data_IF_376229024048
#
_entry.id   IF_376229024048
#
_cell.length_a   1.000
_cell.length_b   1.000
_cell.length_c   1.000
_cell.angle_alpha   90.00
_cell.angle_beta   90.00
_cell.angle_gamma   90.00
#
_symmetry.space_group_name_H-M   'P 1'
#
loop_
_entity.id
_entity.type
_entity.pdbx_description
1 polymer ?
#
# COMPACT_ATOMS: atom_id res chain seq x y z
N UNK A 1 24.00 -35.70 -73.20
CA UNK A 1 22.96 -36.06 -74.12
C UNK A 1 21.73 -35.23 -73.58
N UNK A 2 20.98 -34.64 -74.20
CA UNK A 2 19.76 -33.69 -74.56
C UNK A 2 19.35 -32.36 -73.45
N UNK A 3 19.27 -31.27 -74.33
CA UNK A 3 18.75 -29.89 -74.04
C UNK A 3 17.21 -30.85 -74.14
N UNK A 4 15.97 -29.43 -73.65
CA UNK A 4 15.44 -28.23 -72.99
C UNK A 4 14.08 -27.83 -72.55
N UNK A 5 14.09 -26.82 -72.14
CA UNK A 5 12.89 -26.52 -72.03
C UNK A 5 11.79 -27.30 -71.09
N UNK A 6 11.11 -26.48 -69.89
CA UNK A 6 9.99 -25.79 -70.15
C UNK A 6 9.16 -24.90 -68.97
N UNK A 7 8.87 -23.95 -68.80
CA UNK A 7 8.08 -23.04 -68.40
C UNK A 7 7.13 -23.25 -67.63
N UNK A 8 6.75 -23.11 -66.68
CA UNK A 8 5.40 -22.38 -65.87
C UNK A 8 5.63 -21.05 -65.04
N UNK A 9 4.88 -20.59 -65.54
CA UNK A 9 5.33 -19.28 -64.37
C UNK A 9 4.12 -19.38 -63.12
N UNK A 10 4.33 -18.97 -62.30
CA UNK A 10 3.17 -19.03 -61.00
C UNK A 10 3.61 -17.22 -60.43
N UNK A 11 2.95 -16.65 -61.24
CA UNK A 11 2.64 -14.98 -60.83
C UNK A 11 2.03 -15.09 -59.11
N UNK A 12 2.50 -14.95 -58.18
CA UNK A 12 2.01 -14.69 -56.32
C UNK A 12 2.45 -13.39 -55.83
N UNK A 13 1.87 -12.33 -56.83
CA UNK A 13 1.88 -11.30 -55.55
C UNK A 13 1.97 -11.34 -54.34
N UNK A 14 2.44 -11.30 -53.47
CA UNK A 14 1.44 -10.97 -51.55
C UNK A 14 2.77 -10.26 -51.09
N UNK A 15 2.99 -9.22 -51.07
CA UNK A 15 3.26 -8.25 -49.55
C UNK A 15 4.20 -9.25 -48.69
N UNK A 16 5.30 -8.44 -48.15
CA UNK A 16 5.68 -7.50 -48.15
C UNK A 16 6.73 -6.60 -46.93
N UNK A 17 7.82 -6.29 -46.93
CA UNK A 17 8.69 -5.71 -45.68
C UNK A 17 9.23 -7.12 -45.48
N UNK A 18 10.59 -6.74 -46.01
CA UNK A 18 11.80 -7.50 -45.95
C UNK A 18 12.61 -6.37 -44.37
N UNK A 19 13.40 -6.70 -43.34
CA UNK A 19 13.89 -5.87 -42.84
C UNK A 19 15.48 -6.47 -43.73
N UNK A 20 15.68 -5.81 -44.35
CA UNK A 20 17.43 -5.24 -45.09
C UNK A 20 18.03 -4.49 -44.19
N UNK A 21 18.86 -5.35 -43.60
CA UNK A 21 20.10 -4.70 -42.59
C UNK A 21 21.09 -4.59 -43.71
N UNK A 22 20.66 -2.82 -43.82
CA UNK A 22 21.83 -2.20 -44.24
C UNK A 22 22.67 -0.72 -43.35
N UNK A 23 24.03 -1.35 -43.17
CA UNK A 23 24.92 -0.75 -43.44
C UNK A 23 25.28 0.56 -42.31
N UNK A 24 26.17 0.53 -41.94
CA UNK A 24 26.35 1.83 -40.67
C UNK A 24 27.24 2.30 -41.14
N UNK A 25 26.25 3.97 -42.02
CA UNK A 25 27.63 4.92 -42.51
C UNK A 25 27.52 5.99 -41.12
N UNK A 26 28.94 5.50 -40.85
CA UNK A 26 29.48 6.83 -40.51
C UNK A 26 29.14 7.93 -40.78
N UNK A 27 28.26 8.74 -39.36
CA UNK A 27 27.84 10.06 -39.49
C UNK A 27 28.62 11.16 -38.88
N UNK A 28 29.18 12.57 -39.14
CA UNK A 28 30.36 13.15 -38.58
C UNK A 28 29.77 13.70 -37.09
N UNK A 29 31.11 13.86 -36.19
CA UNK A 29 31.33 14.07 -34.88
C UNK A 29 30.89 15.59 -35.59
N UNK A 30 29.57 15.92 -35.41
CA UNK A 30 28.99 17.42 -34.92
C UNK A 30 28.72 18.37 -33.90
N UNK A 31 29.65 19.29 -33.20
CA UNK A 31 29.59 19.64 -32.03
C UNK A 31 28.50 20.72 -31.51
N UNK A 32 27.37 19.49 -31.87
CA UNK A 32 25.76 20.72 -31.34
C UNK A 32 25.23 19.75 -30.68
N UNK A 33 25.51 19.13 -29.54
CA UNK A 33 24.53 18.34 -28.54
C UNK A 33 23.41 19.59 -28.34
N UNK A 34 22.56 20.21 -29.07
CA UNK A 34 21.35 20.08 -28.76
C UNK A 34 21.05 19.42 -27.49
N UNK A 35 21.33 19.75 -26.18
CA UNK A 35 20.37 18.77 -24.83
C UNK A 35 18.99 19.48 -25.17
N UNK A 36 18.43 18.12 -25.99
CA UNK A 36 16.75 18.14 -25.56
C UNK A 36 16.59 18.23 -23.98
N UNK A 37 15.75 19.43 -23.85
CA UNK A 37 15.69 19.56 -22.48
C UNK A 37 14.98 18.46 -21.77
N UNK A 38 14.93 17.39 -21.55
CA UNK A 38 13.79 16.31 -21.29
C UNK A 38 13.46 17.10 -19.84
N UNK A 39 12.78 18.40 -19.68
CA UNK A 39 11.78 18.03 -18.46
C UNK A 39 11.39 16.23 -18.57
N UNK A 40 12.11 16.15 -17.12
CA UNK A 40 11.86 14.52 -16.70
C UNK A 40 10.20 15.46 -15.88
N UNK A 41 9.01 15.02 -16.72
CA UNK A 41 8.13 15.30 -16.29
C UNK A 41 7.83 14.78 -14.90
N UNK A 42 8.70 15.05 -13.40
CA UNK A 42 8.29 14.40 -12.49
C UNK A 42 6.95 14.60 -11.79
N UNK A 43 6.23 14.33 -12.80
CA UNK A 43 4.47 14.65 -11.90
C UNK A 43 4.66 13.65 -10.24
N UNK A 44 6.11 12.78 -9.88
CA UNK A 44 5.83 12.40 -8.79
C UNK A 44 6.15 13.50 -7.91
N UNK A 45 5.86 13.78 -6.98
CA UNK A 45 6.04 14.99 -5.28
C UNK A 45 7.19 13.99 -4.87
N UNK A 46 8.13 15.12 -3.73
CA UNK A 46 8.90 14.51 -3.19
C UNK A 46 8.15 13.41 -1.87
N UNK A 47 8.76 13.90 -0.86
CA UNK A 47 8.10 13.53 0.52
C UNK A 47 7.03 13.98 1.12
N UNK A 48 6.34 13.54 1.54
CA UNK A 48 5.15 14.10 1.67
C UNK A 48 5.62 14.49 3.40
N UNK A 49 4.25 16.06 3.72
CA UNK A 49 4.78 16.95 4.83
C UNK A 49 4.32 16.06 6.03
N UNK A 50 4.61 16.69 7.42
CA UNK A 50 3.86 16.44 8.02
C UNK A 50 2.12 16.90 8.20
N UNK A 51 1.22 16.09 8.49
CA UNK A 51 0.01 16.53 8.45
C UNK A 51 -0.83 16.26 10.18
N UNK A 52 -1.62 17.02 10.48
CA UNK A 52 -2.51 17.05 11.56
C UNK A 52 -3.56 16.28 11.36
N UNK A 53 -3.11 15.09 12.40
CA UNK A 53 -4.09 14.34 12.68
C UNK A 53 -5.19 14.23 13.47
N UNK A 54 -6.32 14.95 13.43
CA UNK A 54 -7.69 15.21 14.77
C UNK A 54 -6.28 16.46 15.60
N UNK A 55 -7.10 16.73 16.84
CA UNK A 55 -6.37 17.48 17.50
C UNK A 55 -4.84 17.58 18.23
N UNK A 56 -4.32 16.28 18.80
CA UNK A 56 -3.29 16.12 19.22
C UNK A 56 -2.03 15.67 18.57
N UNK A 57 -2.51 14.39 17.32
CA UNK A 57 -1.16 13.86 16.37
C UNK A 57 -1.16 14.83 15.42
N UNK A 58 0.70 14.49 15.36
CA UNK A 58 1.38 15.31 14.36
C UNK A 58 2.23 13.85 13.23
N UNK A 59 0.99 13.23 12.18
CA UNK A 59 1.94 12.32 11.34
C UNK A 59 2.68 12.90 10.73
N UNK A 60 3.88 12.51 10.50
CA UNK A 60 5.14 12.94 9.95
C UNK A 60 5.23 11.89 8.50
N UNK A 61 5.39 12.37 7.14
CA UNK A 61 5.50 11.59 6.38
C UNK A 61 4.45 11.08 5.90
N UNK A 62 3.40 11.62 5.74
CA UNK A 62 1.60 11.14 5.42
C UNK A 62 1.60 12.57 4.98
N UNK A 63 0.40 12.17 3.60
CA UNK A 63 -0.24 13.08 2.91
C UNK A 63 -2.11 12.59 3.08
N UNK A 64 -2.88 13.79 2.82
CA UNK A 64 -4.28 13.54 3.55
C UNK A 64 -5.04 12.52 2.03
N UNK A 65 -3.96 13.12 0.68
CA UNK A 65 -5.13 12.61 -0.50
C UNK A 65 -4.24 11.99 -1.87
N UNK A 66 -2.98 11.66 -1.44
CA UNK A 66 -2.44 11.33 -2.16
C UNK A 66 -1.89 12.25 -3.45
N UNK A 67 -2.42 13.33 -3.45
CA UNK A 67 -1.70 14.65 -3.98
C UNK A 67 -1.12 15.91 -3.40
N UNK A 68 -0.24 16.13 -3.90
CA UNK A 68 0.35 17.45 -3.80
C UNK A 68 0.45 18.85 -4.52
N UNK A 69 0.43 19.74 -4.25
CA UNK A 69 0.64 20.93 -5.42
C UNK A 69 3.01 21.23 -5.44
N UNK A 70 2.85 21.22 -6.77
CA UNK A 70 4.12 21.17 -7.29
C UNK A 70 4.73 22.83 -7.47
N UNK A 71 6.33 23.09 -7.11
CA UNK A 71 6.38 24.30 -7.68
C UNK A 71 6.50 25.50 -8.27
N UNK A 72 5.64 24.67 -9.22
CA UNK A 72 5.51 25.19 -10.66
C UNK A 72 3.66 25.32 -10.25
N UNK A 73 2.70 25.19 -9.31
CA UNK A 73 1.52 25.54 -9.13
C UNK A 73 0.53 24.69 -9.81
N UNK A 74 1.30 23.09 -10.27
CA UNK A 74 0.49 22.42 -11.04
C UNK A 74 0.32 21.23 -9.62
N UNK A 75 -1.04 20.34 -9.53
CA UNK A 75 -1.43 19.26 -9.00
C UNK A 75 -0.53 17.91 -9.18
N UNK A 76 0.26 17.74 -8.41
CA UNK A 76 1.06 16.05 -8.93
C UNK A 76 0.43 15.42 -7.76
N UNK A 77 0.77 13.91 -8.15
CA UNK A 77 0.96 13.04 -6.53
C UNK A 77 1.92 12.25 -6.06
N UNK A 78 1.82 12.06 -5.04
CA UNK A 78 2.86 10.80 -4.23
C UNK A 78 3.13 9.62 -5.26
N UNK A 79 4.29 9.56 -5.07
CA UNK A 79 4.44 8.02 -5.61
C UNK A 79 3.54 6.40 -5.03
N UNK A 80 3.30 5.86 -5.76
CA UNK A 80 2.39 4.85 -5.13
C UNK A 80 3.29 4.04 -3.89
N UNK A 81 2.71 3.22 -2.63
CA UNK A 81 3.02 3.17 -1.40
C UNK A 81 3.81 4.51 -0.93
N UNK A 82 3.49 5.62 -0.96
CA UNK A 82 3.68 6.36 -0.16
C UNK A 82 2.37 6.28 0.85
N UNK A 83 2.61 6.81 2.44
CA UNK A 83 1.41 6.83 3.82
C UNK A 83 0.98 7.63 3.46
N UNK A 84 -0.37 7.52 3.90
CA UNK A 84 -1.44 8.23 3.68
C UNK A 84 -2.83 8.24 4.53
N UNK A 85 -3.28 9.31 5.30
CA UNK A 85 -4.49 9.35 6.05
C UNK A 85 -5.77 9.45 5.60
N UNK A 86 -6.41 8.77 5.37
CA UNK A 86 -7.38 9.39 5.15
C UNK A 86 -9.13 8.75 5.98
N UNK A 87 -9.90 9.61 6.41
CA UNK A 87 -11.25 9.21 7.44
C UNK A 87 -10.60 8.56 8.87
N UNK A 88 -9.63 9.28 9.34
CA UNK A 88 -8.74 8.38 10.26
C UNK A 88 -8.28 7.28 10.32
N UNK A 89 -7.90 6.64 9.11
CA UNK A 89 -7.40 5.70 8.76
C UNK A 89 -5.53 5.72 8.09
N UNK A 90 -4.96 4.71 8.59
CA UNK A 90 -3.60 4.72 7.37
C UNK A 90 -3.96 4.22 6.17
N UNK A 91 -3.32 4.69 4.90
CA UNK A 91 -3.65 3.86 3.89
C UNK A 91 -2.44 3.88 3.22
N UNK A 92 -2.12 3.65 2.07
CA UNK A 92 -0.82 3.62 0.72
C UNK A 92 -1.82 4.36 -0.39
N UNK A 93 -0.74 5.22 -0.81
CA UNK A 93 -1.39 5.51 -2.29
C UNK A 93 -1.27 4.71 -3.16
N UNK A 94 -2.23 4.40 -3.94
CA UNK A 94 -2.23 3.14 -5.41
C UNK A 94 -2.63 4.60 -6.44
N UNK A 95 -2.14 4.54 -7.04
CA UNK A 95 -2.79 5.53 -8.41
C UNK A 95 -3.20 6.87 -8.27
N UNK A 96 -2.23 7.14 -7.29
CA UNK A 96 -3.07 8.56 -7.36
C UNK A 96 -4.50 8.80 -5.92
N UNK A 97 -4.71 7.63 -5.34
CA UNK A 97 -5.58 7.60 -4.29
C UNK A 97 -5.15 7.21 -2.97
N UNK A 98 -6.17 7.85 -1.61
CA UNK A 98 -5.49 6.60 -0.50
C UNK A 98 -6.23 5.29 -0.08
N UNK A 99 -5.57 4.50 -0.52
CA UNK A 99 -5.98 3.23 -0.64
C UNK A 99 -5.96 2.77 0.89
N UNK A 100 -7.28 3.11 1.52
CA UNK A 100 -7.04 2.08 3.89
C UNK A 100 -7.82 0.75 3.52
N UNK A 101 -6.76 0.42 3.82
CA UNK A 101 -6.86 -0.71 4.22
C UNK A 101 -8.57 -1.18 4.97
N UNK A 102 -9.23 -2.26 4.30
CA UNK A 102 -10.48 -2.20 4.22
C UNK A 102 -10.55 -3.71 5.02
N UNK A 103 -9.73 -3.60 6.76
CA UNK A 103 -9.80 -4.53 7.42
C UNK A 103 -11.38 -4.59 7.84
N UNK A 104 -11.83 -6.13 7.70
CA UNK A 104 -13.40 -6.57 7.89
C UNK A 104 -13.11 -7.14 9.03
N UNK A 105 -14.15 -7.14 10.18
CA UNK A 105 -14.33 -7.43 11.07
C UNK A 105 -14.57 -9.19 10.66
N UNK A 106 -14.39 -10.02 12.10
CA UNK A 106 -14.37 -11.46 11.73
C UNK A 106 -13.36 -12.37 10.91
N UNK A 107 -12.44 -13.21 12.11
CA UNK A 107 -11.53 -13.82 11.69
C UNK A 107 -11.89 -15.27 11.62
N UNK A 108 -13.21 -15.70 10.98
CA UNK A 108 -13.41 -16.67 10.67
C UNK A 108 -12.59 -17.59 9.42
N UNK A 109 -11.92 -18.22 9.94
CA UNK A 109 -11.17 -19.24 9.15
C UNK A 109 -10.10 -19.12 8.27
N UNK A 110 -10.00 -17.59 8.93
CA UNK A 110 -8.26 -17.00 8.57
C UNK A 110 -7.26 -17.58 9.51
N UNK A 111 -6.18 -17.14 8.86
CA UNK A 111 -4.70 -17.28 9.37
C UNK A 111 -4.73 -16.09 10.12
N UNK A 112 -3.89 -16.25 11.31
CA UNK A 112 -3.42 -15.14 12.14
C UNK A 112 -2.40 -14.92 11.86
N UNK A 113 -2.03 -13.54 11.88
CA UNK A 113 -0.93 -12.58 11.53
C UNK A 113 -0.40 -12.14 12.53
N UNK A 114 0.83 -12.84 12.43
CA UNK A 114 1.97 -12.45 13.94
C UNK A 114 2.43 -10.97 14.29
N UNK A 115 1.73 -10.30 14.73
CA UNK A 115 2.94 -8.75 14.65
C UNK A 115 3.83 -8.75 14.29
N UNK A 116 4.81 -8.31 14.21
CA UNK A 116 6.23 -7.97 13.62
C UNK A 116 6.58 -7.66 14.97
N UNK A 117 6.06 -6.81 15.78
CA UNK A 117 6.81 -6.94 17.72
C UNK A 117 5.52 -7.78 18.36
N UNK A 118 5.81 -8.93 18.13
CA UNK A 118 4.51 -9.86 19.23
C UNK A 118 4.64 -9.24 20.98
N UNK A 119 4.32 -8.29 21.04
CA UNK A 119 3.80 -8.20 22.42
C UNK A 119 3.06 -7.75 22.76
N UNK A 120 2.03 -8.29 23.21
CA UNK A 120 0.37 -8.56 23.50
C UNK A 120 -0.15 -7.35 23.73
N UNK A 121 -0.52 -6.07 23.18
CA UNK A 121 -0.68 -5.18 23.72
C UNK A 121 -1.61 -4.47 23.71
N UNK A 122 -3.02 -5.77 22.86
CA UNK A 122 -4.49 -5.49 22.59
C UNK A 122 -5.23 -6.73 22.76
N UNK A 123 -6.12 -6.36 23.37
CA UNK A 123 -7.17 -7.37 23.10
C UNK A 123 -7.99 -8.00 21.47
N UNK A 124 -7.17 -7.46 20.16
CA UNK A 124 -7.71 -7.19 18.76
C UNK A 124 -6.06 -7.66 18.30
N UNK A 125 -6.63 -9.21 17.46
CA UNK A 125 -6.12 -9.90 16.26
C UNK A 125 -6.23 -9.22 15.20
N UNK A 126 -4.90 -9.64 14.32
CA UNK A 126 -5.36 -9.55 12.78
C UNK A 126 -5.06 -10.79 11.81
N UNK A 127 -6.02 -11.26 11.09
CA UNK A 127 -5.68 -12.67 10.34
C UNK A 127 -6.11 -12.11 8.50
N UNK A 128 -5.42 -12.91 8.32
CA UNK A 128 -5.42 -13.59 6.33
C UNK A 128 -6.56 -14.04 5.77
N UNK A 129 -7.35 -13.55 5.15
CA UNK A 129 -8.48 -14.55 4.92
C UNK A 129 -8.46 -14.18 2.94
N UNK A 130 -7.19 -14.96 2.47
CA UNK A 130 -7.04 -14.73 1.45
C UNK A 130 -6.12 -13.88 1.26
N UNK A 131 -6.33 -12.61 0.27
CA UNK A 131 -5.88 -11.43 0.24
C UNK A 131 -6.36 -10.38 1.28
N UNK A 132 -7.36 -10.74 1.93
CA UNK A 132 -7.65 -9.33 2.69
C UNK A 132 -6.98 -9.70 4.31
N UNK A 133 -7.26 -9.13 4.60
CA UNK A 133 -6.74 -8.50 6.07
C UNK A 133 -8.11 -8.45 6.80
N UNK A 134 -8.01 -9.06 7.69
CA UNK A 134 -9.44 -8.99 8.81
C UNK A 134 -8.88 -8.94 10.33
N UNK A 135 -10.36 -8.53 11.06
CA UNK A 135 -9.49 -8.30 12.88
C UNK A 135 -10.84 -8.97 13.38
N UNK A 136 -10.30 -9.29 14.51
CA UNK A 136 -11.30 -9.95 15.67
C UNK A 136 -10.35 -10.00 17.02
N UNK A 137 -11.43 -10.42 18.02
CA UNK A 137 -11.00 -9.35 18.88
C UNK A 137 -10.91 -11.03 20.01
N UNK A 138 -9.55 -11.17 20.80
CA UNK A 138 -9.16 -11.94 21.52
C UNK A 138 -10.20 -12.93 22.69
N UNK A 139 -10.12 -13.97 22.92
CA UNK A 139 -11.36 -14.83 23.58
C UNK A 139 -10.95 -14.43 25.16
N UNK A 140 -12.13 -13.69 26.54
CA UNK A 140 -11.73 -13.58 27.72
C UNK A 140 -10.75 -14.28 28.11
N UNK A 141 -9.75 -13.90 29.30
CA UNK A 141 -8.90 -14.55 29.93
C UNK A 141 -7.54 -14.21 28.76
N UNK A 142 -7.60 -14.07 27.72
CA UNK A 142 -6.29 -13.87 26.79
C UNK A 142 -5.15 -12.30 28.16
N UNK A 143 -4.02 -12.97 28.13
CA UNK A 143 -3.30 -11.97 28.64
C UNK A 143 -2.81 -11.22 27.64
N UNK A 144 -2.85 -9.60 27.93
CA UNK A 144 -2.37 -8.79 27.20
C UNK A 144 -1.95 -7.98 28.04
N UNK A 145 -1.38 -6.71 27.79
CA UNK A 145 -0.63 -5.38 28.19
C UNK A 145 -1.64 -4.01 27.90
N UNK A 146 -2.04 -3.76 29.18
CA UNK A 146 -2.52 -2.43 29.38
C UNK A 146 -1.93 -0.72 28.78
N UNK A 147 -2.09 -0.03 28.68
CA UNK A 147 -1.37 0.68 27.84
C UNK A 147 -2.04 1.97 27.95
N UNK A 148 -3.55 1.87 28.81
CA UNK A 148 -4.06 3.51 28.70
C UNK A 148 -3.25 3.96 29.87
N UNK A 149 -2.05 3.68 30.81
CA UNK A 149 -1.08 4.53 31.77
C UNK A 149 0.20 4.82 31.15
N UNK A 150 0.89 5.69 31.80
CA UNK A 150 2.12 6.08 30.88
C UNK A 150 3.45 4.46 31.45
N UNK A 151 2.58 3.86 32.47
CA UNK A 151 3.35 2.33 32.20
C UNK A 151 3.02 1.42 31.86
N UNK A 152 3.52 0.40 31.16
CA UNK A 152 2.39 -0.76 30.53
C UNK A 152 2.59 -1.47 31.71
N UNK A 153 0.67 -1.93 31.65
CA UNK A 153 0.29 -3.24 32.91
C UNK A 153 -0.04 -4.58 32.30
N UNK A 154 0.19 -6.07 33.17
CA UNK A 154 0.08 -6.84 32.45
C UNK A 154 -1.48 -6.91 33.10
N UNK A 155 -2.42 -7.20 32.20
CA UNK A 155 -3.87 -7.31 31.90
C UNK A 155 -4.42 -8.34 31.28
N UNK A 156 -5.84 -8.48 31.13
CA UNK A 156 -6.26 -9.46 30.77
C UNK A 156 -7.65 -8.98 29.79
N UNK A 157 -7.74 -9.63 28.41
CA UNK A 157 -8.95 -9.60 27.72
C UNK A 157 -10.08 -9.63 28.39
N UNK A 158 -11.35 -8.72 28.43
CA UNK A 158 -11.66 -9.24 29.61
C UNK A 158 -13.37 -8.14 28.53
N UNK A 159 -14.44 -8.79 28.46
CA UNK A 159 -15.78 -8.05 28.64
C UNK A 159 -16.52 -7.06 29.83
N UNK A 160 -16.55 -6.10 29.18
CA UNK A 160 -17.24 -5.08 30.13
C UNK A 160 -18.55 -4.97 30.29
N UNK A 161 -19.37 -5.36 31.00
CA UNK A 161 -21.04 -5.84 30.50
C UNK A 161 -21.67 -4.32 30.61
N UNK A 162 -22.48 -4.19 29.66
CA UNK A 162 -23.21 -2.97 29.22
C UNK A 162 -22.45 -1.70 28.59
N UNK A 163 -20.84 -2.13 28.09
CA UNK A 163 -19.69 -1.31 27.37
C UNK A 163 -20.31 -1.76 26.64
N UNK A 164 -19.41 -2.41 25.90
CA UNK A 164 -18.85 -3.83 24.56
C UNK A 164 -19.85 -3.66 24.12
N UNK A 165 -20.25 -3.63 22.70
CA UNK A 165 -21.02 -4.32 21.40
C UNK A 165 -20.28 -5.76 21.21
N UNK A 166 -21.57 -6.73 21.27
CA UNK A 166 -20.91 -8.34 20.78
C UNK A 166 -20.01 -9.37 21.37
N UNK A 167 -18.40 -9.72 20.66
CA UNK A 167 -17.52 -10.16 21.17
C UNK A 167 -16.62 -9.52 21.68
N UNK A 168 -17.05 -7.63 21.56
CA UNK A 168 -15.30 -6.73 21.52
C UNK A 168 -15.14 -7.34 23.07
N UNK A 169 -13.49 -7.37 23.11
CA UNK A 169 -12.70 -7.53 24.57
C UNK A 169 -11.85 -6.32 24.80
N UNK A 170 -11.78 -5.77 26.10
CA UNK A 170 -11.02 -4.83 25.84
C UNK A 170 -9.98 -5.71 27.33
N UNK A 171 -8.55 -4.74 27.02
CA UNK A 171 -7.29 -5.12 27.71
C UNK A 171 -7.49 -4.46 29.04
N UNK A 172 -7.78 -4.80 30.19
CA UNK A 172 -8.09 -4.32 31.62
C UNK A 172 -6.68 -4.99 32.37
N UNK A 173 -6.54 -3.95 33.07
CA UNK A 173 -5.08 -4.16 34.08
C UNK A 173 -5.38 -5.28 35.41
N UNK A 174 -4.48 -6.52 35.83
CA UNK A 174 -4.96 -7.40 36.72
C UNK A 174 -5.26 -6.89 37.77
N UNK A 175 -5.22 -5.54 38.57
CA UNK A 175 -5.09 -4.62 39.75
C UNK A 175 -6.97 -4.20 39.10
N UNK A 176 -7.07 -4.05 38.10
CA UNK A 176 -8.81 -3.43 38.08
C UNK A 176 -9.81 -4.44 37.40
N UNK A 177 -9.71 -5.15 37.52
CA UNK A 177 -10.39 -6.61 37.48
C UNK A 177 -11.41 -6.85 38.56
N UNK A 178 -10.75 -6.48 39.97
CA UNK A 178 -12.14 -6.82 40.69
C UNK A 178 -13.09 -5.56 40.86
N UNK A 179 -12.79 -4.66 40.15
CA UNK A 179 -13.77 -3.40 40.43
C UNK A 179 -14.66 -3.35 39.22
N UNK A 180 -14.88 -4.53 38.27
CA UNK A 180 -15.77 -4.82 36.95
C UNK A 180 -17.16 -4.91 38.02
N UNK A 181 -17.06 -5.61 38.90
CA UNK A 181 -18.51 -5.79 39.48
C UNK A 181 -19.21 -5.14 40.68
N UNK A 182 -19.30 -3.80 40.40
CA UNK A 182 -20.31 -2.88 41.34
C UNK A 182 -20.96 -2.38 40.18
#
# INVERSE_FOLDING_TARGET
RKMPFVVAAIVSALLGFGFGITEIQNVPRDESVFMAKYEVLSRACNEPPAIKAGEKYILKNYTLDCNCTQTNGTTGHYPDGTNCFLEKKIGRCENGFCEVAKSRYGCDNGTRVAPPNASDYTCIYTCMKGQTEHYDYEVPGTNCTNLDEEEPRPGKCTHRDGIEKGNETVCIAMEDLPRLGC
#
